data_IF_518895319895
#
_entry.id   IF_518895319895
#
_cell.length_a   1.000
_cell.length_b   1.000
_cell.length_c   1.000
_cell.angle_alpha   90.00
_cell.angle_beta   90.00
_cell.angle_gamma   90.00
#
_symmetry.space_group_name_H-M   'P 1'
#
loop_
_entity.id
_entity.type
_entity.pdbx_description
1 polymer ?
#
# COMPACT_ATOMS: atom_id res chain seq x y z
N UNK A 1 12.12 -29.38 9.93
CA UNK A 1 11.00 -28.17 9.43
C UNK A 1 10.22 -27.99 10.06
N UNK A 2 9.99 -27.14 11.21
CA UNK A 2 8.49 -26.34 11.91
C UNK A 2 7.36 -26.85 11.27
N UNK A 3 6.24 -27.34 12.02
CA UNK A 3 4.85 -27.16 11.08
C UNK A 3 4.56 -26.06 10.00
N UNK A 4 4.71 -24.69 11.24
CA UNK A 4 4.61 -23.34 10.27
C UNK A 4 5.47 -23.33 9.66
N UNK A 5 6.89 -23.56 9.42
CA UNK A 5 7.64 -23.08 8.46
C UNK A 5 7.03 -24.10 6.93
N UNK A 6 6.52 -25.49 7.12
CA UNK A 6 6.24 -26.42 6.05
C UNK A 6 5.03 -25.46 5.62
N UNK A 7 4.24 -25.20 5.95
CA UNK A 7 2.69 -24.59 5.48
C UNK A 7 3.02 -23.45 4.95
N UNK A 8 3.85 -22.34 5.76
CA UNK A 8 4.55 -20.70 5.26
C UNK A 8 5.09 -21.45 3.82
N UNK A 9 5.98 -22.33 3.45
CA UNK A 9 6.70 -22.18 2.39
C UNK A 9 5.82 -23.21 1.22
N UNK A 10 4.48 -24.01 1.70
CA UNK A 10 3.44 -24.28 1.13
C UNK A 10 2.85 -22.86 0.91
N UNK A 11 2.21 -22.32 1.05
CA UNK A 11 1.58 -21.59 0.75
C UNK A 11 2.24 -19.92 -0.29
N UNK A 12 3.24 -20.11 -0.04
CA UNK A 12 4.39 -19.51 -0.77
C UNK A 12 4.88 -19.73 -2.06
N UNK A 13 4.30 -21.40 -2.50
CA UNK A 13 4.47 -21.62 -3.52
C UNK A 13 6.03 -21.68 -4.36
N UNK A 14 7.09 -21.54 -3.59
CA UNK A 14 8.16 -21.41 -3.90
C UNK A 14 8.87 -22.51 -3.24
N UNK A 15 10.06 -23.43 -3.49
CA UNK A 15 10.82 -24.29 -3.07
C UNK A 15 12.57 -23.92 -3.48
N UNK A 16 12.84 -23.47 -2.07
CA UNK A 16 13.98 -22.98 -2.32
C UNK A 16 15.00 -23.78 -2.64
N UNK A 17 16.41 -23.76 -2.80
CA UNK A 17 17.38 -24.53 -3.50
C UNK A 17 18.16 -23.98 -2.01
N UNK A 18 18.45 -23.13 -1.43
CA UNK A 18 19.24 -22.35 -0.52
C UNK A 18 18.86 -21.83 0.71
N UNK A 19 18.52 -22.58 1.18
CA UNK A 19 17.59 -22.28 2.82
C UNK A 19 17.94 -21.44 3.55
N UNK A 20 19.27 -21.47 3.41
CA UNK A 20 19.84 -20.66 4.39
C UNK A 20 19.55 -18.81 3.93
N UNK A 21 19.22 -18.39 2.82
CA UNK A 21 18.35 -17.33 2.53
C UNK A 21 16.88 -17.28 2.82
N UNK A 22 16.54 -18.83 2.90
CA UNK A 22 14.79 -18.56 3.76
C UNK A 22 15.28 -18.19 4.92
N UNK A 23 16.27 -18.66 5.89
CA UNK A 23 16.49 -18.52 7.34
C UNK A 23 16.75 -17.62 7.11
N UNK A 24 17.63 -16.27 6.80
CA UNK A 24 18.02 -15.33 7.07
C UNK A 24 16.90 -14.30 6.58
N UNK A 25 16.06 -14.66 5.71
CA UNK A 25 14.52 -13.45 5.59
C UNK A 25 13.97 -13.73 6.75
N UNK A 26 13.87 -14.79 7.83
CA UNK A 26 13.00 -15.07 8.40
C UNK A 26 13.30 -14.17 9.98
N UNK A 27 14.58 -14.60 9.64
CA UNK A 27 15.60 -13.34 11.52
C UNK A 27 15.03 -12.00 10.93
N UNK A 28 14.78 -11.38 12.20
CA UNK A 28 14.28 -9.62 12.47
C UNK A 28 15.92 -9.64 12.96
N UNK A 29 16.28 -8.48 12.66
CA UNK A 29 16.75 -7.68 13.40
C UNK A 29 17.18 -7.37 15.49
N UNK A 30 16.04 -7.89 15.37
CA UNK A 30 16.47 -8.11 17.08
C UNK A 30 16.92 -9.19 17.34
N UNK A 31 16.88 -10.33 16.83
CA UNK A 31 17.86 -11.19 16.85
C UNK A 31 19.58 -11.34 16.68
N UNK A 32 19.46 -10.65 16.29
CA UNK A 32 21.10 -10.70 15.04
C UNK A 32 21.01 -9.29 14.46
N UNK A 33 21.96 -8.93 15.03
CA UNK A 33 22.23 -7.11 14.11
C UNK A 33 22.99 -7.44 12.36
N UNK A 34 23.83 -8.42 12.61
CA UNK A 34 24.52 -8.88 11.69
C UNK A 34 24.39 -9.62 10.17
N UNK A 35 23.38 -10.31 10.97
CA UNK A 35 22.82 -11.58 9.94
C UNK A 35 21.46 -11.70 10.02
N UNK A 36 20.60 -10.94 9.67
CA UNK A 36 19.24 -10.27 9.58
C UNK A 36 18.30 -10.17 8.34
N UNK A 37 17.40 -10.01 8.25
CA UNK A 37 16.29 -9.92 6.96
C UNK A 37 16.65 -8.18 6.27
N UNK A 38 17.38 -7.62 6.90
CA UNK A 38 17.39 -5.84 6.25
C UNK A 38 17.33 -5.84 4.98
N UNK A 39 18.88 -6.51 4.94
CA UNK A 39 19.83 -6.24 3.63
C UNK A 39 18.50 -7.11 2.57
N UNK A 40 17.97 -8.62 2.33
CA UNK A 40 16.93 -9.25 1.73
C UNK A 40 15.55 -8.30 1.72
N UNK A 41 15.39 -7.42 2.72
CA UNK A 41 13.71 -6.11 2.71
C UNK A 41 14.48 -5.77 1.41
N UNK A 42 15.50 -4.39 1.74
CA UNK A 42 15.73 -3.54 0.92
C UNK A 42 15.85 -4.17 -0.92
N UNK A 43 16.40 -5.48 -0.82
CA UNK A 43 16.12 -5.92 -2.26
C UNK A 43 14.77 -5.95 -2.37
N UNK A 44 14.16 -6.68 -1.90
CA UNK A 44 12.61 -7.49 -2.08
C UNK A 44 11.81 -6.48 -2.39
N UNK A 45 12.09 -5.34 -1.62
CA UNK A 45 11.08 -3.66 -1.92
C UNK A 45 11.50 -3.85 -3.21
N UNK A 46 12.65 -3.61 -3.87
CA UNK A 46 12.59 -3.18 -5.45
C UNK A 46 12.42 -4.19 -6.11
N UNK A 47 12.47 -5.33 -5.90
CA UNK A 47 11.92 -6.51 -6.63
C UNK A 47 10.55 -6.13 -7.06
N UNK A 48 9.72 -6.60 -5.74
CA UNK A 48 8.04 -6.25 -5.84
C UNK A 48 7.76 -4.73 -6.08
N UNK A 49 8.55 -3.73 -6.45
CA UNK A 49 8.17 -2.80 -7.31
C UNK A 49 8.25 -2.60 -8.77
N UNK A 50 9.11 -3.58 -8.73
CA UNK A 50 9.57 -3.39 -10.44
C UNK A 50 8.46 -4.70 -11.25
N UNK A 51 8.17 -5.81 -10.01
CA UNK A 51 6.91 -6.46 -11.16
C UNK A 51 5.96 -6.08 -10.92
N UNK A 52 5.05 -5.36 -9.66
CA UNK A 52 3.50 -4.91 -9.78
C UNK A 52 3.77 -3.77 -10.27
N UNK A 53 4.91 -3.04 -10.89
CA UNK A 53 5.11 -1.50 -11.71
C UNK A 53 4.54 -2.16 -13.60
N UNK A 54 5.32 -3.45 -13.68
CA UNK A 54 4.99 -4.34 -14.64
C UNK A 54 3.24 -5.05 -14.95
N UNK A 55 3.26 -5.55 -13.70
CA UNK A 55 1.91 -6.06 -14.02
C UNK A 55 0.66 -4.80 -13.86
N UNK A 56 0.61 -3.78 -13.56
CA UNK A 56 -0.24 -2.63 -13.93
C UNK A 56 -0.08 -2.18 -15.04
N UNK A 57 1.03 -2.08 -15.65
CA UNK A 57 1.28 -1.47 -16.98
C UNK A 57 0.83 -2.26 -18.15
N UNK A 58 0.78 -3.75 -17.89
CA UNK A 58 0.26 -5.14 -18.84
C UNK A 58 -1.83 -4.53 -18.06
N UNK A 59 -1.82 -4.14 -17.51
CA UNK A 59 -3.43 -4.59 -17.17
C UNK A 59 -3.76 -2.86 -17.62
N UNK A 60 -3.51 -1.41 -16.99
CA UNK A 60 -3.73 -0.58 -17.59
C UNK A 60 -3.01 0.54 -18.46
N UNK A 61 -3.22 -0.18 -19.65
CA UNK A 61 -2.23 0.37 -20.78
C UNK A 61 -2.71 1.63 -21.22
N UNK A 62 -3.33 2.54 -20.78
CA UNK A 62 -4.39 3.86 -21.41
C UNK A 62 -4.00 4.61 -19.88
N UNK A 63 -3.40 4.08 -18.37
CA UNK A 63 -4.06 5.31 -17.80
C UNK A 63 -2.04 5.93 -17.49
N UNK A 64 -2.24 6.95 -17.18
CA UNK A 64 -1.47 7.96 -17.07
C UNK A 64 -0.69 7.50 -15.87
N UNK A 65 0.71 8.25 -15.70
CA UNK A 65 1.40 8.02 -14.98
C UNK A 65 1.39 8.16 -13.44
N UNK A 66 0.36 9.06 -13.37
CA UNK A 66 0.26 9.35 -12.09
C UNK A 66 -0.49 8.68 -11.35
N UNK A 67 -1.36 7.81 -12.22
CA UNK A 67 -2.39 6.90 -11.73
C UNK A 67 -1.52 5.52 -11.43
N UNK A 68 -0.80 5.42 -12.74
CA UNK A 68 0.01 4.12 -12.52
C UNK A 68 0.74 4.02 -10.77
N UNK A 69 1.52 5.50 -10.96
CA UNK A 69 2.15 5.62 -9.81
C UNK A 69 0.89 5.58 -8.64
N UNK A 70 0.26 6.02 -8.08
CA UNK A 70 -0.70 5.47 -6.94
C UNK A 70 -1.39 4.28 -6.95
N UNK A 71 -1.53 3.52 -7.96
CA UNK A 71 -1.85 2.02 -7.87
C UNK A 71 -0.93 1.36 -7.29
N UNK A 72 0.81 1.36 -8.02
CA UNK A 72 1.64 0.84 -6.81
C UNK A 72 2.08 1.25 -5.82
N UNK A 73 2.04 2.65 -5.23
CA UNK A 73 2.09 2.74 -3.82
C UNK A 73 1.11 2.18 -3.68
N UNK A 74 -0.04 1.92 -3.58
CA UNK A 74 -0.75 1.03 -2.70
C UNK A 74 -0.65 -0.42 -2.55
N UNK A 75 -0.61 -1.15 -4.08
CA UNK A 75 -0.05 -2.33 -4.12
C UNK A 75 1.32 -2.60 -3.29
N UNK A 76 1.83 -2.13 -2.89
CA UNK A 76 3.34 -2.08 -2.47
C UNK A 76 3.62 -1.49 -0.90
N UNK A 77 2.21 -1.41 -0.62
CA UNK A 77 2.00 -0.56 0.82
C UNK A 77 2.63 -1.69 1.71
N UNK A 78 3.01 -1.26 2.87
CA UNK A 78 3.20 -1.95 4.10
C UNK A 78 1.82 -2.92 4.42
N UNK A 79 0.84 -1.88 4.25
CA UNK A 79 -0.55 -2.48 5.16
C UNK A 79 -0.62 -3.88 4.06
N UNK A 80 -0.49 -3.59 2.36
CA UNK A 80 -0.26 -4.76 1.81
C UNK A 80 0.50 -6.04 2.15
N UNK A 81 2.04 -5.51 2.07
CA UNK A 81 2.64 -6.79 2.25
C UNK A 81 2.36 -7.33 3.87
N UNK A 82 2.17 -6.43 4.67
CA UNK A 82 1.57 -7.47 6.16
C UNK A 82 0.35 -8.07 6.03
N UNK A 83 -0.50 -7.44 5.36
CA UNK A 83 -1.76 -8.59 4.68
C UNK A 83 -1.29 -9.90 4.36
N UNK A 84 -1.03 -9.74 3.30
CA UNK A 84 -0.10 -10.81 2.46
C UNK A 84 0.84 -11.88 3.15
N UNK A 85 1.73 -11.28 4.16
CA UNK A 85 2.71 -11.97 5.16
C UNK A 85 1.71 -13.08 5.92
N UNK A 86 0.23 -12.30 6.39
CA UNK A 86 -0.39 -12.85 7.26
C UNK A 86 -1.43 -14.03 6.54
N UNK A 87 -2.01 -13.76 5.18
CA UNK A 87 -2.44 -14.72 4.43
C UNK A 87 -1.53 -15.89 4.21
N UNK A 88 -0.71 -15.99 3.79
CA UNK A 88 0.77 -17.02 3.59
C UNK A 88 1.10 -17.63 4.77
N UNK A 89 0.97 -17.62 5.77
CA UNK A 89 1.37 -17.79 7.39
C UNK A 89 2.62 -17.74 7.77
N UNK A 90 3.46 -16.42 7.24
CA UNK A 90 4.53 -15.82 7.54
C UNK A 90 4.66 -15.76 9.32
N UNK A 91 3.28 -15.05 9.70
CA UNK A 91 3.67 -14.48 11.30
C UNK A 91 4.17 -15.67 12.09
N UNK A 92 3.68 -17.49 11.29
CA UNK A 92 4.63 -18.01 12.53
C UNK A 92 5.65 -18.85 11.81
N UNK A 93 6.28 -18.39 11.02
CA UNK A 93 7.36 -18.61 10.35
C UNK A 93 8.48 -17.40 10.36
N UNK A 94 8.29 -16.64 11.10
CA UNK A 94 8.89 -14.83 11.77
C UNK A 94 9.80 -15.57 12.84
N UNK A 95 11.10 -14.85 12.96
CA UNK A 95 12.04 -15.03 14.14
C UNK A 95 11.93 -13.53 14.72
N UNK A 96 11.46 -13.42 15.79
CA UNK A 96 11.39 -12.36 16.49
C UNK A 96 11.51 -12.24 18.03
N UNK A 97 12.38 -11.38 18.78
CA UNK A 97 12.16 -11.23 20.04
C UNK A 97 10.76 -11.46 20.83
N UNK A 98 10.22 -11.44 21.69
CA UNK A 98 8.74 -11.21 22.67
C UNK A 98 8.74 -10.27 22.67
N UNK A 99 9.46 -9.31 22.66
CA UNK A 99 9.18 -7.53 22.84
C UNK A 99 8.90 -7.41 21.43
N UNK A 100 8.80 -7.71 20.41
CA UNK A 100 8.72 -7.53 18.73
C UNK A 100 7.31 -7.87 18.96
N UNK A 101 6.44 -8.65 19.55
CA UNK A 101 5.50 -9.58 18.98
C UNK A 101 4.05 -8.74 19.89
N UNK A 102 2.79 -8.42 19.17
CA UNK A 102 1.63 -7.86 19.88
C UNK A 102 0.77 -9.19 20.32
N UNK A 103 -0.09 -9.37 21.12
CA UNK A 103 -0.51 -10.78 21.11
C UNK A 103 -0.04 -12.08 20.92
N UNK A 104 1.33 -12.35 21.19
CA UNK A 104 1.96 -13.37 20.20
C UNK A 104 2.35 -13.65 18.92
N UNK A 105 1.72 -12.83 18.27
CA UNK A 105 2.11 -12.51 16.62
C UNK A 105 3.54 -11.55 16.38
N UNK A 106 4.04 -11.39 15.76
CA UNK A 106 5.27 -10.80 15.19
C UNK A 106 4.16 -9.01 15.12
N UNK A 107 4.43 -7.89 15.57
CA UNK A 107 4.09 -6.92 14.88
C UNK A 107 3.78 -6.76 13.33
N UNK A 108 3.12 -5.68 12.77
CA UNK A 108 2.58 -5.38 11.50
C UNK A 108 4.00 -4.98 10.39
N UNK A 109 4.16 -4.49 11.09
CA UNK A 109 5.69 -3.79 10.55
C UNK A 109 6.69 -4.60 9.94
N UNK A 110 6.96 -5.77 11.08
CA UNK A 110 7.76 -6.61 10.98
C UNK A 110 7.51 -8.15 9.57
N UNK A 111 6.32 -7.77 9.84
CA UNK A 111 5.43 -8.44 8.92
C UNK A 111 5.61 -8.44 7.77
N UNK A 112 5.28 -6.71 7.55
CA UNK A 112 5.85 -6.40 5.90
C UNK A 112 6.98 -6.04 5.54
N UNK A 113 8.05 -6.16 6.68
CA UNK A 113 9.76 -6.01 6.36
C UNK A 113 9.84 -7.41 5.68
N UNK A 114 9.33 -8.53 6.45
CA UNK A 114 9.62 -9.98 6.19
C UNK A 114 9.18 -10.65 4.94
N UNK A 115 8.20 -9.78 4.77
CA UNK A 115 7.58 -10.18 3.16
C UNK A 115 8.42 -9.54 2.27
N UNK A 116 8.79 -8.53 2.10
CA UNK A 116 9.55 -8.09 1.23
C UNK A 116 11.32 -8.58 1.11
N UNK A 117 11.55 -9.06 2.68
CA UNK A 117 12.81 -10.14 2.67
C UNK A 117 12.60 -11.40 2.01
N UNK A 118 11.56 -12.03 2.15
CA UNK A 118 11.42 -12.82 1.61
C UNK A 118 11.09 -12.90 0.09
N UNK A 119 10.63 -11.85 -0.45
CA UNK A 119 10.87 -12.00 -2.07
C UNK A 119 12.35 -11.73 -2.38
N UNK A 120 12.80 -10.75 -1.54
CA UNK A 120 14.23 -10.43 -2.02
C UNK A 120 14.85 -12.01 -1.86
N UNK A 121 14.71 -12.96 -0.90
CA UNK A 121 15.59 -14.71 -1.02
C UNK A 121 15.09 -15.28 -2.01
N UNK A 122 13.62 -15.12 -2.85
CA UNK A 122 12.93 -15.83 -3.65
C UNK A 122 13.87 -15.02 -4.87
N UNK A 123 14.24 -13.96 -5.10
CA UNK A 123 15.02 -13.47 -6.43
C UNK A 123 16.43 -13.93 -6.81
N UNK A 124 16.60 -13.59 -5.32
CA UNK A 124 18.32 -14.16 -5.02
C UNK A 124 18.56 -15.91 -5.32
N UNK A 125 17.44 -16.34 -5.10
CA UNK A 125 17.10 -17.95 -5.33
C UNK A 125 17.42 -18.77 -6.68
N UNK A 126 16.09 -18.07 -7.03
CA UNK A 126 15.72 -18.26 -8.06
C UNK A 126 15.32 -17.28 -9.63
N UNK A 127 15.38 -15.96 -9.17
CA UNK A 127 15.80 -14.82 -10.58
C UNK A 127 14.66 -14.63 -10.21
N UNK A 128 14.82 -13.19 -11.36
CA UNK A 128 13.74 -12.54 -11.25
C UNK A 128 11.95 -13.41 -12.02
N UNK A 129 12.31 -14.10 -12.50
CA UNK A 129 10.98 -15.40 -13.33
C UNK A 129 10.47 -15.71 -11.88
N UNK A 130 11.13 -16.11 -11.31
CA UNK A 130 10.57 -16.95 -10.11
C UNK A 130 9.93 -16.15 -8.87
N UNK A 131 10.44 -14.76 -8.84
CA UNK A 131 10.02 -13.77 -8.03
C UNK A 131 8.68 -13.47 -8.68
N UNK A 132 8.31 -12.86 -9.80
CA UNK A 132 7.41 -12.72 -10.88
C UNK A 132 6.35 -13.72 -10.43
N UNK A 133 6.23 -14.69 -10.50
CA UNK A 133 5.59 -15.68 -10.23
C UNK A 133 4.50 -16.38 -9.12
N UNK A 134 6.00 -15.83 -7.90
CA UNK A 134 5.16 -15.71 -6.60
C UNK A 134 4.15 -14.50 -6.48
N UNK A 135 5.15 -13.07 -6.90
CA UNK A 135 3.82 -12.05 -6.44
C UNK A 135 2.61 -12.35 -7.31
N UNK A 136 3.05 -12.35 -8.63
CA UNK A 136 1.44 -12.22 -9.53
C UNK A 136 0.57 -13.61 -8.92
N UNK A 137 1.01 -14.30 -8.15
CA UNK A 137 0.42 -14.99 -7.55
C UNK A 137 -0.55 -14.28 -5.97
N UNK A 138 0.70 -13.82 -5.49
CA UNK A 138 0.17 -13.32 -3.81
C UNK A 138 -0.61 -12.27 -4.37
N UNK A 139 -0.89 -11.40 -5.35
CA UNK A 139 -0.96 -10.00 -5.50
C UNK A 139 -2.39 -9.90 -6.18
N UNK A 140 -2.50 -11.15 -7.04
CA UNK A 140 -3.89 -10.92 -8.02
C UNK A 140 -5.04 -10.36 -7.59
N UNK A 141 -5.37 -10.94 -6.57
CA UNK A 141 -6.57 -10.60 -5.82
C UNK A 141 -6.92 -8.95 -5.89
N UNK A 142 -5.67 -8.37 -5.34
CA UNK A 142 -5.94 -7.00 -4.94
C UNK A 142 -5.45 -6.06 -6.55
N UNK A 143 -4.85 -6.97 -7.29
CA UNK A 143 -4.65 -6.23 -8.36
C UNK A 143 -5.84 -6.34 -9.30
N UNK A 144 -7.13 -7.26 -9.16
CA UNK A 144 -7.83 -7.15 -9.52
C UNK A 144 -9.36 -6.35 -8.82
N UNK A 145 -8.75 -5.90 -7.40
CA UNK A 145 -9.74 -5.13 -6.84
C UNK A 145 -9.59 -3.80 -6.48
N UNK A 146 -8.36 -3.29 -7.60
CA UNK A 146 -8.04 -2.11 -7.65
C UNK A 146 -9.13 -1.29 -8.63
N UNK A 147 -10.31 -1.46 -8.37
CA UNK A 147 -11.39 -0.58 -9.66
C UNK A 147 -11.02 0.13 -10.58
N UNK A 148 -10.54 1.46 -9.20
CA UNK A 148 -9.85 2.78 -9.80
C UNK A 148 -8.51 3.28 -9.65
N UNK A 149 -7.75 3.84 -10.35
CA UNK A 149 -6.55 4.32 -9.60
C UNK A 149 -7.20 5.03 -8.38
N UNK A 150 -6.12 4.66 -6.97
CA UNK A 150 -6.66 5.47 -6.00
C UNK A 150 -6.25 7.27 -6.12
N UNK A 151 -7.72 7.83 -6.44
CA UNK A 151 -7.52 9.23 -7.06
C UNK A 151 -7.32 10.29 -5.29
N UNK A 152 -6.39 10.83 -5.40
CA UNK A 152 -5.98 11.99 -4.64
C UNK A 152 -7.02 13.14 -5.26
N UNK A 153 -8.56 13.27 -4.98
CA UNK A 153 -9.59 13.98 -5.31
C UNK A 153 -9.01 15.35 -5.08
N UNK A 154 -7.93 15.60 -3.91
CA UNK A 154 -7.70 17.30 -4.04
C UNK A 154 -6.58 17.68 -5.14
N UNK A 155 -5.76 16.20 -5.21
CA UNK A 155 -5.00 16.51 -6.73
C UNK A 155 -5.74 16.95 -7.92
N UNK A 156 -6.66 16.37 -7.85
CA UNK A 156 -7.61 16.19 -9.18
C UNK A 156 -8.44 17.33 -9.18
N UNK A 157 -9.26 17.91 -7.99
CA UNK A 157 -9.56 19.40 -7.85
C UNK A 157 -8.44 20.40 -8.47
N UNK A 158 -7.17 19.73 -7.77
CA UNK A 158 -6.03 21.14 -7.88
C UNK A 158 -6.03 21.88 -9.82
N UNK A 159 -5.88 20.34 -10.38
CA UNK A 159 -5.59 19.98 -11.68
C UNK A 159 -6.71 20.86 -12.02
N UNK A 160 -7.99 20.65 -12.14
CA UNK A 160 -9.18 20.80 -12.56
C UNK A 160 -8.97 21.90 -12.38
N UNK A 161 -8.69 23.21 -11.09
CA UNK A 161 -9.40 24.23 -10.97
C UNK A 161 -7.63 25.11 -11.41
N UNK A 162 -6.86 25.22 -12.04
CA UNK A 162 -5.60 25.46 -12.13
C UNK A 162 -6.14 24.90 -13.86
N UNK A 163 -6.38 24.18 -14.69
CA UNK A 163 -6.77 24.20 -15.84
C UNK A 163 -7.90 24.96 -16.45
N UNK A 164 -8.65 25.87 -15.36
CA UNK A 164 -9.60 27.05 -15.75
C UNK A 164 -9.20 27.90 -14.85
N UNK A 165 -7.56 28.34 -14.84
CA UNK A 165 -7.28 29.30 -13.87
C UNK A 165 -8.00 29.97 -12.82
N UNK A 166 -8.64 29.54 -12.14
CA UNK A 166 -9.61 29.29 -11.19
C UNK A 166 -8.56 29.79 -10.09
N UNK A 167 -8.95 30.52 -8.74
CA UNK A 167 -7.88 30.12 -7.29
C UNK A 167 -7.87 29.04 -6.93
N UNK A 168 -6.67 28.24 -6.19
CA UNK A 168 -6.47 27.37 -5.75
C UNK A 168 -7.41 26.76 -4.58
N UNK A 169 -8.08 25.89 -4.03
CA UNK A 169 -9.02 24.75 -3.57
C UNK A 169 -8.80 25.47 -1.79
N UNK A 170 -9.40 26.28 -1.04
CA UNK A 170 -8.76 26.57 0.13
C UNK A 170 -9.93 25.57 1.31
N UNK A 171 -9.07 24.77 2.41
CA UNK A 171 -9.52 23.64 3.53
C UNK A 171 -9.72 24.15 4.31
N UNK A 172 -10.87 24.30 4.82
CA UNK A 172 -10.84 24.35 6.61
C UNK A 172 -11.75 22.86 7.59
N UNK A 173 -11.03 23.24 8.59
CA UNK A 173 -11.70 22.73 9.60
C UNK A 173 -12.71 23.08 10.28
N UNK A 174 -14.04 22.59 10.24
CA UNK A 174 -15.01 22.73 10.35
C UNK A 174 -15.83 22.20 11.74
N UNK A 175 -15.59 20.79 11.80
CA UNK A 175 -15.67 20.32 13.27
C UNK A 175 -14.77 19.42 13.78
N UNK A 176 -14.53 18.62 14.53
CA UNK A 176 -14.16 17.31 14.70
C UNK A 176 -14.55 16.91 16.07
N UNK A 177 -15.12 15.76 16.11
CA UNK A 177 -16.19 14.97 16.96
C UNK A 177 -15.98 13.41 16.98
N UNK A 178 -15.96 12.57 17.80
CA UNK A 178 -15.69 11.11 18.13
C UNK A 178 -15.01 11.08 19.25
N UNK A 179 -14.57 9.54 19.85
CA UNK A 179 -14.03 9.55 20.37
C UNK A 179 -12.72 9.23 20.37
N UNK A 180 -11.44 9.46 21.39
CA UNK A 180 -10.01 9.77 20.60
C UNK A 180 -9.48 8.81 20.24
N UNK A 181 -9.62 7.59 20.10
CA UNK A 181 -9.55 6.30 19.12
C UNK A 181 -10.10 6.16 17.74
N UNK A 182 -11.23 6.45 17.92
CA UNK A 182 -12.38 6.62 16.33
C UNK A 182 -12.77 8.24 16.26
N UNK A 183 -11.84 9.16 15.77
CA UNK A 183 -12.05 10.70 15.74
C UNK A 183 -12.76 10.84 14.38
N UNK A 184 -13.72 11.62 14.15
CA UNK A 184 -14.54 12.17 13.00
C UNK A 184 -14.43 13.47 12.52
N UNK A 185 -13.88 14.09 11.35
CA UNK A 185 -13.29 15.29 11.04
C UNK A 185 -14.43 15.55 10.01
N UNK A 186 -14.39 16.68 10.35
CA UNK A 186 -15.93 17.49 8.93
C UNK A 186 -14.88 18.58 7.66
N UNK A 187 -14.19 18.88 7.12
CA UNK A 187 -13.71 19.66 6.30
C UNK A 187 -14.70 20.43 5.59
N UNK A 188 -14.53 21.72 5.29
CA UNK A 188 -15.73 22.49 3.87
C UNK A 188 -14.14 22.66 3.46
N UNK A 189 -14.62 22.58 1.72
CA UNK A 189 -13.08 23.32 0.91
C UNK A 189 -14.33 23.80 -0.08
N UNK A 190 -13.37 24.92 -0.54
CA UNK A 190 -13.99 26.40 -1.18
C UNK A 190 -12.90 26.63 -2.36
N UNK A 191 -14.00 26.52 -3.78
CA UNK A 191 -13.50 26.93 -5.29
C UNK A 191 -14.51 28.19 -5.55
N UNK A 192 -13.78 29.29 -5.58
CA UNK A 192 -14.47 30.17 -5.76
C UNK A 192 -16.21 30.32 -5.23
N UNK A 193 -16.95 30.72 -5.42
CA UNK A 193 -17.74 30.30 -4.81
C UNK A 193 -18.85 29.02 -4.14
N UNK A 194 -17.99 28.11 -5.10
CA UNK A 194 -18.74 26.35 -4.69
C UNK A 194 -18.24 26.11 -3.26
N UNK A 195 -19.18 26.09 -2.12
CA UNK A 195 -18.62 25.53 -0.99
C UNK A 195 -18.93 24.02 -0.56
N UNK A 196 -17.99 23.33 -0.26
CA UNK A 196 -18.82 21.89 -0.46
C UNK A 196 -18.21 21.05 1.43
N UNK A 197 -18.40 20.22 2.10
CA UNK A 197 -18.58 19.37 2.77
C UNK A 197 -18.09 18.29 2.90
N UNK A 198 -16.89 17.67 3.34
CA UNK A 198 -16.47 16.10 3.25
C UNK A 198 -15.86 15.68 4.99
N UNK A 199 -16.23 14.53 5.47
CA UNK A 199 -15.81 13.68 6.44
C UNK A 199 -14.97 12.77 6.46
N UNK A 200 -14.34 12.72 7.30
CA UNK A 200 -13.60 10.87 7.18
C UNK A 200 -13.11 11.20 8.83
N UNK A 201 -12.32 9.42 9.37
CA UNK A 201 -11.47 9.37 10.20
C UNK A 201 -10.51 10.17 9.91
N UNK A 202 -9.48 10.70 9.46
CA UNK A 202 -8.74 12.01 9.48
C UNK A 202 -8.95 13.21 8.81
N UNK A 203 -8.16 14.05 9.31
CA UNK A 203 -8.31 15.17 8.31
C UNK A 203 -7.99 14.92 7.27
N UNK A 204 -7.45 13.90 6.61
CA UNK A 204 -6.52 13.56 5.12
C UNK A 204 -7.74 13.13 4.67
N UNK A 205 -8.50 12.11 5.14
CA UNK A 205 -9.78 11.60 4.38
C UNK A 205 -10.85 12.77 4.44
N UNK A 206 -11.37 13.37 5.39
CA UNK A 206 -12.21 14.58 5.43
C UNK A 206 -11.69 15.72 3.98
N UNK A 207 -10.68 15.89 4.23
CA UNK A 207 -10.30 16.38 2.89
C UNK A 207 -10.50 15.56 1.14
N UNK A 208 -10.12 14.57 1.47
CA UNK A 208 -10.24 14.02 0.49
C UNK A 208 -11.62 13.48 0.02
N UNK A 209 -12.53 13.56 1.07
CA UNK A 209 -14.04 13.44 0.83
C UNK A 209 -14.50 15.14 0.28
N UNK A 210 -13.88 15.91 0.74
CA UNK A 210 -14.51 17.25 0.36
C UNK A 210 -14.42 17.49 -1.18
N UNK A 211 -13.15 17.18 -1.38
CA UNK A 211 -13.10 17.57 -2.93
C UNK A 211 -13.47 16.82 -3.66
N UNK A 212 -13.63 15.67 -3.66
CA UNK A 212 -14.45 14.93 -4.71
C UNK A 212 -15.51 15.09 -4.50
N UNK A 213 -16.11 15.96 -3.80
CA UNK A 213 -18.45 16.03 -3.74
C UNK A 213 -17.80 17.60 -4.41
N UNK A 214 -16.67 18.35 -3.90
CA UNK A 214 -16.51 19.65 -4.64
C UNK A 214 -16.37 19.46 -6.43
N UNK A 215 -15.46 18.25 -6.87
CA UNK A 215 -14.97 18.19 -8.06
C UNK A 215 -16.78 17.34 -8.88
N UNK A 216 -17.38 16.66 -8.05
CA UNK A 216 -18.10 16.58 -8.55
C UNK A 216 -19.29 17.37 -8.96
N UNK A 217 -19.72 18.68 -8.25
CA UNK A 217 -20.29 19.95 -8.00
C UNK A 217 -19.93 20.79 -9.40
N UNK A 218 -18.93 20.98 -9.25
CA UNK A 218 -18.22 21.59 -10.46
C UNK A 218 -17.99 21.13 -12.06
N UNK A 219 -18.31 19.86 -12.28
CA UNK A 219 -18.62 19.28 -13.07
C UNK A 219 -19.71 19.28 -13.84
N UNK A 220 -20.76 19.35 -12.61
CA UNK A 220 -22.38 19.58 -13.04
C UNK A 220 -22.20 20.58 -13.50
N UNK A 221 -21.91 21.70 -13.07
CA UNK A 221 -22.28 23.55 -13.89
C UNK A 221 -21.95 23.52 -14.84
N UNK A 222 -23.54 23.68 -15.96
CA UNK A 222 -22.20 23.71 -17.16
C UNK A 222 -21.58 25.50 -17.41
N UNK A 223 -21.15 25.14 -18.51
CA UNK A 223 -19.42 26.38 -18.67
C UNK A 223 -20.49 27.41 -18.99
N UNK A 224 -20.88 28.25 -18.48
CA UNK A 224 -21.76 29.68 -18.67
C UNK A 224 -21.30 31.31 -17.70
N UNK A 225 -21.11 31.57 -18.23
CA UNK A 225 -20.24 32.83 -17.97
C UNK A 225 -19.70 33.67 -17.39
N UNK A 226 -18.15 33.79 -17.02
CA UNK A 226 -18.19 35.10 -16.01
C UNK A 226 -16.92 35.59 -17.08
#
# INVERSE_FOLDING_TARGET
>A
MDAALKEFVSRLGYVFENVDLLNRALRHASLDIDDNNERLEFLGDRVLGLVIAGLILEKYPSEKEGDLARRLADLVSRRVCAEIAHEIGLSGAMRCDPGQKDKGAPARNILANGCEAVLGAVYLDGGIQAAERVISRLWHIRLEAQTSAPIDAKTSLQEWVMKRKLNMPVYQIIAQSGPAHAPTFRVSVSVGDTIVEGAGPSRRLAEQSAAAKCLDVLLQKPEGNA
#
